data_IF_421037690684
#
_entry.id   IF_421037690684
#
_cell.length_a   1.000
_cell.length_b   1.000
_cell.length_c   1.000
_cell.angle_alpha   90.00
_cell.angle_beta   90.00
_cell.angle_gamma   90.00
#
_symmetry.space_group_name_H-M   'P 1'
#
loop_
_entity.id
_entity.type
_entity.pdbx_description
1 polymer ?
#
# COMPACT_ATOMS: atom_id res chain seq x y z
N UNK A 1 9.63 -13.74 -12.09
CA UNK A 1 10.68 -13.51 -11.32
C UNK A 1 10.92 -11.89 -11.52
N UNK A 2 11.41 -11.56 -12.37
CA UNK A 2 11.82 -9.50 -11.96
C UNK A 2 10.52 -8.93 -11.39
N UNK A 3 9.79 -9.39 -12.53
CA UNK A 3 7.98 -8.38 -12.62
C UNK A 3 7.62 -8.85 -10.81
N UNK A 4 8.26 -9.81 -10.23
CA UNK A 4 6.81 -10.59 -8.98
C UNK A 4 7.59 -9.87 -8.02
N UNK A 5 9.41 -9.86 -8.00
CA UNK A 5 10.33 -8.99 -7.36
C UNK A 5 9.81 -7.75 -7.05
N UNK A 6 9.67 -7.02 -8.09
CA UNK A 6 8.94 -5.54 -8.23
C UNK A 6 8.06 -5.47 -7.72
N UNK A 7 6.79 -6.39 -7.59
CA UNK A 7 5.02 -6.27 -7.13
C UNK A 7 5.18 -6.36 -5.67
N UNK A 8 6.35 -7.19 -5.42
CA UNK A 8 6.44 -7.17 -3.57
C UNK A 8 7.47 -6.12 -3.13
N UNK A 9 8.62 -5.84 -3.67
CA UNK A 9 9.03 -4.55 -3.74
C UNK A 9 8.33 -3.52 -3.33
N UNK A 10 7.46 -3.16 -4.73
CA UNK A 10 6.47 -1.66 -4.28
C UNK A 10 5.06 -2.25 -3.35
N UNK A 11 4.82 -3.14 -3.37
CA UNK A 11 3.75 -3.71 -1.99
C UNK A 11 4.33 -2.76 -0.85
N UNK A 12 5.79 -3.81 -0.36
CA UNK A 12 6.15 -3.55 0.91
C UNK A 12 7.11 -1.73 0.88
N UNK A 13 6.88 -1.15 0.11
CA UNK A 13 7.59 0.12 -0.09
C UNK A 13 6.35 0.93 0.76
N UNK A 14 4.79 0.77 -0.24
CA UNK A 14 3.30 1.35 -0.15
C UNK A 14 3.21 1.35 1.45
N UNK A 15 3.32 -0.26 2.00
CA UNK A 15 2.73 -0.66 3.50
C UNK A 15 3.74 0.08 4.33
N UNK A 16 4.93 -0.12 4.05
CA UNK A 16 5.81 1.35 5.19
C UNK A 16 5.81 2.34 4.85
N UNK A 17 5.28 3.02 3.85
CA UNK A 17 5.40 3.98 3.65
C UNK A 17 3.92 4.70 4.67
N UNK A 18 2.67 3.59 4.53
CA UNK A 18 1.51 3.97 4.86
C UNK A 18 1.76 3.83 6.83
N UNK A 19 2.31 3.32 7.14
CA UNK A 19 2.87 3.15 8.58
C UNK A 19 3.62 4.06 9.21
N UNK A 20 4.25 4.11 8.18
CA UNK A 20 5.21 5.73 8.56
C UNK A 20 4.26 7.17 8.44
N UNK A 21 3.67 6.95 7.69
CA UNK A 21 2.75 8.27 7.58
C UNK A 21 1.67 8.23 8.86
N UNK A 22 1.09 6.99 9.32
CA UNK A 22 0.45 6.70 10.18
C UNK A 22 1.19 7.35 11.85
N UNK A 23 2.44 6.70 11.93
CA UNK A 23 3.09 6.95 12.98
C UNK A 23 3.42 8.64 13.36
N UNK A 24 3.53 9.29 11.95
CA UNK A 24 3.86 10.75 11.94
C UNK A 24 2.33 11.50 12.53
N UNK A 25 1.48 11.07 11.80
CA UNK A 25 0.00 11.36 12.34
C UNK A 25 0.46 11.43 13.63
N UNK A 26 0.28 10.17 14.41
CA UNK A 26 -0.27 9.96 15.75
C UNK A 26 0.88 10.95 16.35
N UNK A 27 2.26 10.86 16.18
CA UNK A 27 3.28 11.84 16.61
C UNK A 27 3.29 13.21 16.54
N UNK A 28 2.46 13.61 16.06
CA UNK A 28 2.16 15.11 15.54
C UNK A 28 0.95 15.49 15.90
N UNK A 29 0.17 14.84 16.31
CA UNK A 29 -1.36 15.18 17.31
C UNK A 29 -1.95 13.98 18.35
N UNK A 30 -1.77 14.33 19.54
CA UNK A 30 -2.10 13.37 20.33
C UNK A 30 -3.41 13.30 20.66
N UNK A 31 -4.32 14.32 20.22
CA UNK A 31 -5.35 14.39 20.51
C UNK A 31 -6.35 14.16 18.70
N UNK A 32 -6.25 13.25 18.31
CA UNK A 32 -7.43 12.66 17.18
C UNK A 32 -8.20 13.38 16.67
N UNK A 33 -7.37 14.65 15.63
CA UNK A 33 -8.84 15.35 15.23
C UNK A 33 -9.31 14.40 13.44
N UNK A 34 -10.41 14.86 13.10
CA UNK A 34 -11.10 14.09 12.06
C UNK A 34 -10.65 14.34 10.73
N UNK A 35 -9.47 15.05 10.92
CA UNK A 35 -8.47 15.36 9.24
C UNK A 35 -7.52 14.18 9.60
N UNK A 36 -7.05 13.18 10.30
CA UNK A 36 -6.13 12.33 10.36
C UNK A 36 -6.73 11.15 9.50
N UNK A 37 -7.71 10.95 10.04
CA UNK A 37 -8.63 9.71 9.56
C UNK A 37 -8.92 9.76 7.98
N UNK A 38 -8.88 11.25 7.76
CA UNK A 38 -9.24 10.76 6.01
C UNK A 38 -7.67 10.89 5.41
N UNK A 39 -6.60 11.03 6.22
CA UNK A 39 -4.88 11.18 5.51
C UNK A 39 -4.60 9.29 5.55
N UNK A 40 -4.93 8.81 6.60
CA UNK A 40 -4.95 7.26 6.89
C UNK A 40 -5.79 6.82 5.79
N UNK A 41 -7.07 7.27 5.78
CA UNK A 41 -7.69 6.50 4.59
C UNK A 41 -7.64 6.81 3.13
N UNK A 42 -6.41 7.74 2.53
CA UNK A 42 -5.70 7.95 1.39
C UNK A 42 -4.91 7.13 1.20
N UNK A 43 -3.73 6.94 2.87
CA UNK A 43 -3.00 6.24 2.63
C UNK A 43 -3.13 4.63 2.77
N UNK A 44 -4.19 4.15 3.11
CA UNK A 44 -4.80 2.71 2.99
C UNK A 44 -5.29 2.42 1.39
N UNK A 45 -5.77 3.38 1.14
CA UNK A 45 -6.59 3.89 -0.63
C UNK A 45 -5.29 3.14 -1.81
N UNK A 46 -3.73 3.97 -0.94
CA UNK A 46 -3.02 3.83 -1.96
C UNK A 46 -2.04 2.13 -1.75
N UNK A 47 -2.18 1.84 -0.81
CA UNK A 47 -2.23 0.28 -0.69
C UNK A 47 -2.49 -0.77 -0.72
N UNK A 48 -4.12 -0.25 -1.19
CA UNK A 48 -4.98 -0.95 -2.24
C UNK A 48 -4.63 -0.76 -3.47
N UNK A 49 -4.66 -0.28 -4.48
CA UNK A 49 -3.68 0.10 -4.98
C UNK A 49 -2.86 -1.00 -5.59
N UNK A 50 -1.61 -0.76 -4.56
CA UNK A 50 -0.60 -1.87 -4.87
C UNK A 50 -0.59 -3.03 -4.83
N UNK A 51 -1.53 -3.86 -3.96
CA UNK A 51 -1.87 -5.04 -3.80
C UNK A 51 -3.04 -5.74 -5.14
N UNK A 52 -3.85 -4.41 -5.62
CA UNK A 52 -4.45 -5.03 -6.95
C UNK A 52 -3.12 -5.26 -8.14
N UNK A 53 -2.18 -3.86 -8.20
CA UNK A 53 -1.31 -4.02 -8.90
C UNK A 53 -0.49 -5.84 -8.96
N UNK A 54 0.30 -5.77 -7.86
CA UNK A 54 0.38 -7.43 -7.38
C UNK A 54 -0.27 -9.25 -7.80
N UNK A 55 -1.72 -8.38 -7.55
CA UNK A 55 -2.87 -9.62 -7.94
C UNK A 55 -2.59 -9.44 -9.42
N UNK A 56 -2.89 -8.42 -10.31
CA UNK A 56 -2.64 -8.20 -11.50
C UNK A 56 -1.35 -9.22 -12.20
N UNK A 57 -0.42 -8.77 -11.31
CA UNK A 57 0.85 -9.54 -12.16
C UNK A 57 1.21 -10.77 -11.47
N UNK A 58 0.28 -11.22 -10.20
CA UNK A 58 0.17 -12.55 -10.12
C UNK A 58 -0.26 -13.39 -11.32
N UNK A 59 -1.74 -12.90 -11.64
CA UNK A 59 -2.63 -13.63 -12.54
C UNK A 59 -1.83 -13.75 -13.81
N UNK A 60 -1.08 -12.72 -14.45
CA UNK A 60 -0.28 -12.61 -15.80
C UNK A 60 0.75 -13.88 -15.71
N UNK A 61 1.34 -13.70 -14.70
CA UNK A 61 1.85 -15.10 -14.46
C UNK A 61 1.44 -16.21 -14.25
N UNK A 62 0.94 -16.51 -13.81
CA UNK A 62 0.15 -17.83 -13.09
C UNK A 62 -0.97 -18.41 -13.55
N UNK A 63 -1.71 -17.07 -14.47
CA UNK A 63 -3.24 -17.80 -15.59
C UNK A 63 -2.09 -18.41 -16.60
N UNK A 64 -2.45 -19.07 -16.74
CA UNK A 64 -2.42 -20.24 -18.30
C UNK A 64 -2.86 -19.44 -19.29
N UNK A 65 -2.35 -18.83 -20.32
CA UNK A 65 -2.67 -18.56 -21.26
C UNK A 65 -3.55 -19.69 -22.28
N UNK A 66 -4.48 -20.62 -22.29
CA UNK A 66 -4.95 -21.23 -23.31
C UNK A 66 -4.65 -20.74 -24.70
#
# INVERSE_FOLDING_TARGET
>A
WMLQILAIGLVMSIVGLNTAAEEIADFVHPDFHNKIGFIKDVAAGAVFFAAITAIIIGCIIYIPKF
#
